data_IF_345277397657
#
_entry.id   IF_345277397657
#
_cell.length_a   1.000
_cell.length_b   1.000
_cell.length_c   1.000
_cell.angle_alpha   90.00
_cell.angle_beta   90.00
_cell.angle_gamma   90.00
#
_symmetry.space_group_name_H-M   'P 1'
#
loop_
_entity.id
_entity.type
_entity.pdbx_description
1 polymer ?
#
# COMPACT_ATOMS: atom_id res chain seq x y z
N UNK A 1 8.11 -3.54 16.89
CA UNK A 1 7.07 -4.59 16.79
C UNK A 1 6.88 -4.28 15.23
N UNK A 2 7.39 -5.38 14.27
CA UNK A 2 7.10 -4.91 12.84
C UNK A 2 5.62 -5.19 12.41
N UNK A 3 5.29 -4.59 11.51
CA UNK A 3 3.75 -4.79 10.90
C UNK A 3 3.83 -4.48 9.55
N UNK A 4 2.87 -5.80 8.72
CA UNK A 4 3.45 -5.66 6.98
C UNK A 4 2.02 -4.35 6.33
N UNK A 5 2.50 -3.63 5.62
CA UNK A 5 1.41 -3.07 4.95
C UNK A 5 1.46 -3.05 3.85
N UNK A 6 0.47 -3.39 2.92
CA UNK A 6 0.27 -3.32 1.79
C UNK A 6 -0.56 -1.91 0.83
N UNK A 7 0.79 -1.96 -0.04
CA UNK A 7 -0.34 -0.82 -0.62
C UNK A 7 -0.62 -1.09 -2.51
N UNK A 8 -1.75 -0.38 -2.68
CA UNK A 8 -2.26 -0.45 -4.12
C UNK A 8 -2.47 0.93 -4.74
N UNK A 9 -1.82 1.04 -5.94
CA UNK A 9 -1.43 2.14 -6.76
C UNK A 9 -2.49 2.14 -8.07
N UNK A 10 -3.48 2.37 -8.17
CA UNK A 10 -4.08 2.29 -9.65
C UNK A 10 -3.83 2.83 -10.67
N UNK A 11 -3.34 2.07 -11.68
CA UNK A 11 -2.51 2.04 -12.96
C UNK A 11 -3.86 2.87 -13.86
N UNK A 12 -3.46 4.06 -14.66
CA UNK A 12 -3.69 4.58 -15.54
C UNK A 12 -3.59 3.61 -17.02
N UNK A 13 -4.28 3.35 -18.30
CA UNK A 13 -4.21 2.58 -19.57
C UNK A 13 -3.15 4.03 -20.01
N UNK A 14 -2.27 3.72 -20.80
CA UNK A 14 -1.53 4.22 -20.97
C UNK A 14 -0.30 5.63 -20.48
N UNK A 15 -0.50 5.05 -19.06
CA UNK A 15 0.55 6.24 -18.59
C UNK A 15 2.10 5.26 -18.33
N UNK A 16 2.83 5.74 -18.82
CA UNK A 16 4.71 5.04 -18.88
C UNK A 16 4.55 5.09 -17.18
N UNK A 17 4.83 3.99 -16.65
CA UNK A 17 4.76 3.40 -14.91
C UNK A 17 6.19 3.95 -14.69
N UNK A 18 6.38 5.26 -13.79
CA UNK A 18 7.15 5.68 -13.48
C UNK A 18 7.05 5.13 -11.86
N UNK A 19 7.29 3.93 -11.85
CA UNK A 19 7.00 3.17 -10.69
C UNK A 19 8.51 2.71 -10.21
N UNK A 20 9.73 3.11 -11.01
CA UNK A 20 10.75 2.68 -10.43
C UNK A 20 11.35 4.07 -9.24
N UNK A 21 10.41 5.71 -9.91
CA UNK A 21 10.86 6.61 -8.83
C UNK A 21 9.65 6.83 -7.59
N UNK A 22 8.69 5.49 -7.80
CA UNK A 22 7.77 5.09 -6.80
C UNK A 22 8.87 4.41 -5.74
N UNK A 23 9.29 3.70 -5.74
CA UNK A 23 10.08 2.58 -5.06
C UNK A 23 11.20 3.17 -4.36
N UNK A 24 11.81 3.86 -5.19
CA UNK A 24 12.98 4.60 -4.81
C UNK A 24 12.46 5.70 -3.65
N UNK A 25 11.49 6.80 -3.98
CA UNK A 25 11.16 7.47 -3.03
C UNK A 25 9.98 7.07 -1.99
N UNK A 26 9.44 5.74 -1.91
CA UNK A 26 9.17 5.00 -0.74
C UNK A 26 10.23 4.58 0.18
N UNK A 27 11.63 3.91 -0.53
CA UNK A 27 12.53 3.52 0.55
C UNK A 27 13.21 4.53 0.79
N UNK A 28 13.45 5.32 0.50
CA UNK A 28 14.37 6.56 0.79
C UNK A 28 13.22 7.28 1.98
N UNK A 29 12.16 7.40 2.07
CA UNK A 29 11.14 8.63 3.15
C UNK A 29 11.23 7.14 3.95
N UNK A 30 10.79 5.94 4.14
CA UNK A 30 11.07 5.03 5.44
C UNK A 30 12.58 4.59 5.59
N UNK A 31 13.27 4.93 4.93
CA UNK A 31 15.31 4.92 5.56
C UNK A 31 15.67 6.07 6.77
N UNK A 32 14.99 6.93 5.94
CA UNK A 32 15.26 8.66 6.32
C UNK A 32 14.71 8.92 7.61
N UNK A 33 13.38 7.63 8.09
CA UNK A 33 12.43 7.88 8.91
C UNK A 33 13.07 7.15 10.03
N UNK A 34 13.88 5.85 9.40
CA UNK A 34 13.75 4.28 10.53
C UNK A 34 12.38 4.08 10.77
N UNK A 35 11.50 3.96 9.27
CA UNK A 35 10.18 3.98 9.52
C UNK A 35 9.91 2.71 9.02
N UNK A 36 10.51 1.64 8.59
CA UNK A 36 10.27 0.46 7.94
C UNK A 36 10.81 0.12 6.05
N UNK A 37 10.50 -0.60 5.35
CA UNK A 37 11.09 -1.20 4.19
C UNK A 37 10.22 -1.59 3.08
N UNK A 38 10.32 -1.51 2.40
CA UNK A 38 9.92 -2.00 1.18
C UNK A 38 10.57 -3.18 0.82
N UNK A 39 9.92 -4.10 0.73
CA UNK A 39 10.10 -5.42 0.66
C UNK A 39 10.12 -6.31 -0.83
N UNK A 40 8.75 -5.93 -1.55
CA UNK A 40 8.66 -6.35 -2.70
C UNK A 40 7.44 -4.98 -3.42
N UNK A 41 7.51 -5.78 -4.46
CA UNK A 41 6.26 -5.24 -5.80
C UNK A 41 5.99 -5.45 -6.58
N UNK A 42 4.96 -5.34 -7.58
CA UNK A 42 3.96 -6.05 -8.42
C UNK A 42 3.28 -5.23 -9.26
N UNK A 43 2.69 -6.57 -10.35
CA UNK A 43 1.13 -5.83 -10.51
C UNK A 43 -0.09 -6.43 -10.13
N UNK A 44 -0.97 -6.17 -9.83
CA UNK A 44 -2.23 -7.38 -9.60
C UNK A 44 -3.58 -6.27 -10.39
N UNK A 45 -4.37 -7.29 -10.61
CA UNK A 45 -5.86 -6.54 -11.20
C UNK A 45 -6.90 -7.02 -10.64
N UNK A 46 -7.97 -5.95 -10.12
CA UNK A 46 -8.84 -5.92 -9.72
C UNK A 46 -10.40 -7.28 -10.25
N UNK A 47 -11.18 -7.76 -9.88
CA UNK A 47 -11.88 -8.73 -10.46
C UNK A 47 -12.80 -7.35 -9.99
N UNK A 48 -13.13 -6.94 -10.20
CA UNK A 48 -14.72 -5.93 -9.67
C UNK A 48 -14.77 -5.28 -11.24
N UNK A 49 -15.94 -6.01 -11.93
CA UNK A 49 -16.27 -5.14 -13.03
C UNK A 49 -15.37 -4.84 -13.92
N UNK A 50 -14.74 -3.71 -13.60
CA UNK A 50 -13.76 -3.17 -14.28
C UNK A 50 -12.30 -3.70 -14.31
N UNK A 51 -11.96 -4.32 -15.00
CA UNK A 51 -10.04 -5.16 -14.50
C UNK A 51 -9.31 -4.00 -14.47
N UNK A 52 -9.02 -3.12 -13.03
CA UNK A 52 -8.35 -2.39 -13.04
C UNK A 52 -6.90 -2.98 -12.77
N UNK A 53 -5.99 -2.43 -13.18
CA UNK A 53 -4.73 -2.72 -13.17
C UNK A 53 -4.19 -2.12 -11.76
N UNK A 54 -2.89 -2.34 -11.09
CA UNK A 54 -2.82 -1.54 -10.10
C UNK A 54 -1.21 -2.75 -9.64
N UNK A 55 -0.85 -1.32 -9.40
CA UNK A 55 0.99 -1.89 -8.98
C UNK A 55 0.55 -1.56 -7.28
N UNK A 56 1.21 -2.96 -7.00
CA UNK A 56 1.53 -3.48 -5.36
C UNK A 56 2.97 -2.86 -4.78
N UNK A 57 2.67 -2.24 -3.91
CA UNK A 57 4.50 -2.25 -2.83
C UNK A 57 3.72 -3.11 -1.54
N UNK A 58 4.44 -4.09 -1.05
CA UNK A 58 4.97 -5.26 0.00
C UNK A 58 6.20 -4.13 1.05
N UNK A 59 5.38 -3.72 2.01
CA UNK A 59 6.43 -3.12 2.77
C UNK A 59 5.86 -3.75 4.73
N UNK A 60 7.37 -3.84 4.81
CA UNK A 60 7.12 -3.85 6.36
C UNK A 60 7.42 -2.18 6.70
N UNK A 61 6.86 -2.32 8.19
CA UNK A 61 7.04 -0.84 8.94
C UNK A 61 7.59 -1.12 10.76
N UNK A 62 8.33 -0.01 10.94
CA UNK A 62 8.62 -0.51 12.21
C UNK A 62 7.91 0.83 12.82
N UNK A 63 6.73 0.37 13.48
CA UNK A 63 5.78 0.59 14.20
C UNK A 63 4.66 1.34 13.28
N UNK A 64 3.42 0.82 13.30
CA UNK A 64 2.73 0.99 12.47
C UNK A 64 2.08 2.76 12.05
N UNK A 65 1.51 3.09 13.45
CA UNK A 65 0.92 4.44 13.04
C UNK A 65 2.23 5.33 12.40
N UNK A 66 3.44 5.28 12.72
CA UNK A 66 4.40 5.47 12.10
C UNK A 66 4.58 5.64 11.00
N UNK A 67 4.36 4.29 10.72
CA UNK A 67 5.06 3.84 9.20
C UNK A 67 3.94 4.26 8.57
N UNK A 68 2.50 4.53 8.59
CA UNK A 68 1.06 4.64 7.92
C UNK A 68 1.23 6.34 8.14
N UNK A 69 1.68 7.02 8.86
CA UNK A 69 2.11 8.64 8.95
C UNK A 69 3.33 8.78 7.20
N UNK A 70 4.30 8.28 7.59
CA UNK A 70 5.67 8.22 6.51
C UNK A 70 5.26 8.14 4.82
N UNK A 71 4.49 6.67 4.69
CA UNK A 71 3.96 6.37 3.54
C UNK A 71 2.61 7.29 2.81
N UNK A 72 1.71 8.02 4.12
CA UNK A 72 1.01 8.15 3.34
C UNK A 72 1.16 10.21 2.79
N UNK A 73 2.40 10.31 3.78
CA UNK A 73 3.13 11.67 3.28
C UNK A 73 4.23 11.23 2.06
N UNK A 74 4.48 10.39 2.18
CA UNK A 74 5.50 10.22 0.30
C UNK A 74 4.68 9.84 -0.95
N UNK A 75 3.56 8.74 -0.36
CA UNK A 75 3.49 8.52 -1.48
C UNK A 75 1.96 10.32 -1.58
N UNK A 76 1.39 10.54 -1.52
CA UNK A 76 1.22 11.84 -1.31
C UNK A 76 2.21 13.05 -2.22
N UNK A 77 3.44 13.22 -1.63
CA UNK A 77 4.27 13.64 -2.29
C UNK A 77 4.59 13.55 -3.47
N UNK A 78 4.37 12.26 -3.77
CA UNK A 78 4.60 11.51 -5.19
C UNK A 78 3.36 12.44 -6.10
N UNK A 79 2.78 12.45 -6.18
CA UNK A 79 0.96 12.41 -6.98
C UNK A 79 0.45 11.75 -7.39
N UNK A 80 0.10 10.41 -6.23
CA UNK A 80 0.04 9.16 -6.51
C UNK A 80 -1.90 9.28 -7.03
N UNK A 81 -2.76 8.62 -7.48
CA UNK A 81 -3.54 8.54 -7.37
C UNK A 81 -4.77 8.26 -6.90
N UNK A 82 -5.92 9.01 -6.88
CA UNK A 82 -7.08 9.05 -6.47
C UNK A 82 -7.51 7.39 -6.39
N UNK A 83 -7.77 6.76 -5.19
CA UNK A 83 -8.19 5.58 -5.22
C UNK A 83 -7.15 4.39 -4.96
N UNK A 84 -5.53 5.30 -4.65
CA UNK A 84 -4.29 4.42 -3.56
C UNK A 84 -5.31 4.09 -2.64
N UNK A 85 -4.74 2.79 -2.34
CA UNK A 85 -5.20 2.19 -0.83
C UNK A 85 -4.20 1.91 -0.18
N UNK A 86 -3.95 1.78 1.28
CA UNK A 86 -2.91 1.30 2.20
C UNK A 86 -3.65 0.21 3.33
N UNK A 87 -3.58 -1.15 2.76
CA UNK A 87 -3.57 -2.35 3.93
C UNK A 87 -3.13 -2.14 5.08
N UNK A 88 -3.83 -2.92 6.21
CA UNK A 88 -2.89 -3.06 6.96
C UNK A 88 -3.85 -4.20 8.31
N UNK A 89 -3.09 -4.53 9.45
CA UNK A 89 -3.91 -5.42 10.20
C UNK A 89 -3.54 -5.13 11.65
N UNK A 90 -4.83 -4.30 12.39
CA UNK A 90 -4.71 -4.34 14.01
C UNK A 90 -5.63 -5.47 14.98
N UNK A 91 -4.70 -5.48 15.45
CA UNK A 91 -5.31 -6.63 16.60
C UNK A 91 -6.12 -7.65 16.08
N UNK A 92 -5.49 -8.24 14.79
CA UNK A 92 -6.37 -9.30 13.52
C UNK A 92 -7.36 -9.06 13.04
N UNK A 93 -7.62 -7.61 13.00
CA UNK A 93 -8.93 -6.49 11.90
C UNK A 93 -7.55 -6.02 10.76
N UNK A 94 -8.22 -6.68 9.52
CA UNK A 94 -7.86 -5.97 8.14
C UNK A 94 -8.65 -4.59 8.07
N UNK A 95 -7.69 -3.46 8.37
CA UNK A 95 -8.02 -2.46 7.64
C UNK A 95 -7.29 -1.94 6.21
N UNK A 96 -8.04 -0.97 5.74
CA UNK A 96 -8.02 0.03 4.34
C UNK A 96 -8.36 1.55 4.76
N UNK A 97 -7.11 2.30 3.92
CA UNK A 97 -7.56 3.63 3.94
C UNK A 97 -6.81 4.02 2.77
N UNK A 98 -7.89 4.72 1.55
CA UNK A 98 -8.14 5.31 0.44
C UNK A 98 -7.76 7.24 0.56
N UNK A 99 -7.33 6.89 -0.39
CA UNK A 99 -6.80 8.22 -1.10
C UNK A 99 -7.93 8.84 -1.70
N UNK A 100 -8.08 10.13 -1.36
CA UNK A 100 -9.78 10.93 -1.87
C UNK A 100 -9.16 12.11 -2.05
N UNK A 101 -8.66 12.50 -3.57
CA UNK A 101 -8.08 13.99 -3.50
C UNK A 101 -6.57 14.22 -2.53
N UNK A 102 -6.68 15.14 -1.79
CA UNK A 102 -5.27 15.85 -0.91
C UNK A 102 -5.19 14.90 0.77
N UNK A 103 -6.56 14.57 0.71
CA UNK A 103 -6.36 13.49 1.96
C UNK A 103 -6.27 12.35 1.95
N UNK A 104 -6.18 11.22 3.10
CA UNK A 104 -6.44 10.28 3.00
C UNK A 104 -7.81 9.94 3.88
N UNK A 105 -8.72 9.31 3.54
CA UNK A 105 -10.27 8.82 4.50
C UNK A 105 -9.72 8.01 5.81
N UNK A 106 -10.42 8.06 6.27
CA UNK A 106 -11.33 7.23 7.41
C UNK A 106 -10.63 5.93 7.43
N UNK A 107 -9.92 4.78 7.69
CA UNK A 107 -9.81 3.44 8.16
C UNK A 107 -11.17 2.95 8.02
N UNK A 108 -11.53 1.66 7.31
CA UNK A 108 -12.53 1.16 7.16
C UNK A 108 -12.13 -0.49 6.99
N UNK A 109 -12.90 -1.18 7.47
CA UNK A 109 -12.96 -2.61 7.26
C UNK A 109 -12.25 -3.13 5.94
N UNK A 110 -11.58 -4.02 5.60
CA UNK A 110 -11.05 -4.49 4.59
C UNK A 110 -12.05 -5.41 3.99
N UNK A 111 -12.76 -5.42 2.69
CA UNK A 111 -13.81 -6.43 2.48
C UNK A 111 -12.97 -6.98 1.47
N UNK A 112 -11.34 -6.68 1.57
CA UNK A 112 -10.71 -8.18 0.65
C UNK A 112 -10.85 -9.42 1.71
N UNK A 113 -11.50 -9.96 0.83
CA UNK A 113 -11.71 -11.31 1.87
C UNK A 113 -10.48 -12.28 1.83
N UNK A 114 -9.99 -12.61 3.17
CA UNK A 114 -9.03 -13.20 3.62
C UNK A 114 -8.71 -14.31 2.71
N UNK A 115 -8.07 -14.42 2.04
CA UNK A 115 -8.06 -16.03 0.73
C UNK A 115 -6.29 -15.63 0.94
N UNK A 116 -5.78 -16.13 1.95
CA UNK A 116 -4.19 -16.34 2.30
C UNK A 116 -3.45 -16.47 3.58
N UNK A 117 -4.31 -17.34 4.11
CA UNK A 117 -3.76 -18.53 5.22
C UNK A 117 -4.15 -19.49 5.00
N UNK A 118 -3.74 -20.32 4.23
CA UNK A 118 -3.25 -21.92 4.50
C UNK A 118 -2.06 -22.27 4.43
N UNK A 119 -0.93 -22.25 5.69
CA UNK A 119 0.24 -22.53 5.99
C UNK A 119 -0.18 -23.93 5.06
N UNK A 120 0.40 -24.40 4.24
CA UNK A 120 1.09 -25.93 4.26
C UNK A 120 2.14 -26.55 5.15
N UNK A 121 1.38 -26.77 6.15
CA UNK A 121 2.43 -27.82 7.14
C UNK A 121 2.59 -28.80 6.34
N UNK A 122 3.88 -29.64 6.25
CA UNK A 122 5.17 -30.39 6.03
C UNK A 122 4.37 -31.87 6.06
#
# INVERSE_FOLDING_TARGET
MQSFVYAKIPLRPGAAEHMDEVHEAVEQALAARSAGTLIGWGRSVSNAGDAVMHHRLDIEVDGQARGLAVLKEALAGLGVPDGTELHYTVDGEALQIVRAGASWAEPVRSTATSRHMRRTGR
#
